data_IF_304059143120
#
_entry.id   IF_304059143120
#
_cell.length_a   1.000
_cell.length_b   1.000
_cell.length_c   1.000
_cell.angle_alpha   90.00
_cell.angle_beta   90.00
_cell.angle_gamma   90.00
#
_symmetry.space_group_name_H-M   'P 1'
#
loop_
_entity.id
_entity.type
_entity.pdbx_description
1 polymer ?
#
# COMPACT_ATOMS: atom_id res chain seq x y z
N UNK A 1 -10.31 9.93 3.61
CA UNK A 1 -9.39 11.00 3.95
C UNK A 1 -9.70 12.42 3.47
N UNK A 2 -9.80 12.31 2.09
CA UNK A 2 -10.10 13.77 1.38
C UNK A 2 -11.61 14.65 2.08
N UNK A 3 -12.67 14.18 2.17
CA UNK A 3 -13.63 14.40 2.95
C UNK A 3 -13.64 15.20 4.23
N UNK A 4 -12.79 14.65 5.02
CA UNK A 4 -12.50 15.11 6.09
C UNK A 4 -11.34 16.24 6.39
N UNK A 5 -10.78 16.21 5.14
CA UNK A 5 -9.65 17.29 5.31
C UNK A 5 -8.37 16.70 6.10
N UNK A 6 -7.91 14.88 5.76
CA UNK A 6 -6.74 14.63 6.59
C UNK A 6 -5.50 15.36 5.98
N UNK A 7 -4.72 15.58 6.75
CA UNK A 7 -3.52 16.44 6.49
C UNK A 7 -2.29 15.71 5.67
N UNK A 8 -2.47 14.09 6.06
CA UNK A 8 -1.75 13.39 5.26
C UNK A 8 -1.91 12.79 4.01
N UNK A 9 -3.20 13.11 3.36
CA UNK A 9 -3.60 12.82 2.09
C UNK A 9 -2.59 12.50 1.01
N UNK A 10 -1.88 13.55 0.71
CA UNK A 10 -0.99 13.17 -0.51
C UNK A 10 0.07 12.57 -0.50
N UNK A 11 0.34 12.41 0.72
CA UNK A 11 1.27 11.60 1.09
C UNK A 11 1.06 9.94 1.34
N UNK A 12 -0.08 9.82 1.69
CA UNK A 12 -0.69 8.68 1.39
C UNK A 12 -1.30 7.66 0.61
N UNK A 13 -1.71 9.15 -0.67
CA UNK A 13 -2.05 8.83 -2.10
C UNK A 13 -0.52 7.96 -2.67
N UNK A 14 0.77 8.71 -2.45
CA UNK A 14 1.45 7.97 -3.54
C UNK A 14 2.22 7.03 -2.53
N UNK A 15 1.65 6.50 -1.26
CA UNK A 15 1.91 5.30 -1.00
C UNK A 15 1.51 4.15 -1.15
N UNK A 16 0.33 4.36 -1.59
CA UNK A 16 -0.69 3.37 -2.51
C UNK A 16 -0.10 3.68 -3.87
N UNK A 17 -0.29 4.58 -4.53
CA UNK A 17 0.56 4.52 -5.95
C UNK A 17 1.99 3.82 -6.21
N UNK A 18 2.92 3.83 -5.46
CA UNK A 18 3.85 2.61 -5.32
C UNK A 18 3.64 2.01 -5.37
N UNK A 19 2.84 1.48 -4.36
CA UNK A 19 2.60 -0.05 -4.15
C UNK A 19 2.14 -0.85 -5.27
N UNK A 20 0.67 -0.05 -6.02
CA UNK A 20 0.15 -0.40 -7.24
C UNK A 20 0.81 -0.93 -8.36
N UNK A 21 2.15 0.17 -8.23
CA UNK A 21 3.22 0.24 -9.48
C UNK A 21 3.65 -1.24 -9.34
N UNK A 22 4.22 -1.17 -8.15
CA UNK A 22 5.11 -2.31 -7.54
C UNK A 22 4.64 -3.65 -7.81
N UNK A 23 3.31 -3.80 -7.04
CA UNK A 23 2.50 -5.10 -7.24
C UNK A 23 1.94 -5.22 -8.89
N UNK A 24 1.60 -4.28 -9.84
CA UNK A 24 1.61 -4.18 -11.28
C UNK A 24 3.15 -5.16 -12.14
N UNK A 25 4.10 -4.69 -11.91
CA UNK A 25 5.24 -5.45 -11.96
C UNK A 25 5.70 -6.59 -12.24
N UNK A 26 5.16 -7.23 -10.75
CA UNK A 26 4.88 -7.87 -10.05
C UNK A 26 4.23 -9.26 -11.02
N UNK A 27 2.84 -8.84 -11.38
CA UNK A 27 2.08 -9.22 -12.14
C UNK A 27 2.13 -9.68 -13.46
N UNK A 28 2.94 -8.67 -14.21
CA UNK A 28 3.57 -8.77 -15.13
C UNK A 28 4.60 -9.48 -15.60
N UNK A 29 5.63 -9.45 -15.06
CA UNK A 29 6.81 -10.98 -14.15
C UNK A 29 6.07 -12.32 -14.79
N UNK A 30 5.43 -12.19 -13.39
CA UNK A 30 4.40 -13.79 -13.64
C UNK A 30 3.70 -13.97 -14.76
N UNK A 31 2.91 -13.02 -15.27
CA UNK A 31 2.08 -13.50 -16.51
C UNK A 31 2.99 -13.74 -17.97
N UNK A 32 4.14 -13.12 -17.55
CA UNK A 32 5.65 -13.82 -18.84
C UNK A 32 6.27 -15.14 -18.41
N UNK A 33 5.72 -15.66 -17.54
CA UNK A 33 6.27 -16.90 -17.01
C UNK A 33 7.98 -16.51 -16.56
N UNK A 34 8.48 -14.93 -16.58
CA UNK A 34 9.70 -14.90 -15.86
C UNK A 34 10.07 -14.79 -14.45
N UNK A 35 9.12 -15.18 -13.56
CA UNK A 35 9.11 -14.93 -12.31
C UNK A 35 8.16 -16.19 -11.74
N UNK A 36 8.78 -17.47 -11.00
CA UNK A 36 8.18 -18.28 -10.13
C UNK A 36 7.44 -17.13 -9.22
N UNK A 37 6.27 -17.65 -8.72
CA UNK A 37 5.27 -17.24 -7.89
C UNK A 37 5.68 -17.29 -6.89
N UNK A 38 6.77 -16.47 -6.14
CA UNK A 38 7.42 -16.93 -5.08
C UNK A 38 6.92 -16.20 -4.26
N UNK A 39 7.83 -16.98 -3.43
CA UNK A 39 8.14 -16.27 -2.00
C UNK A 39 8.21 -14.70 -1.75
N UNK A 40 9.09 -14.05 -2.22
CA UNK A 40 9.68 -12.87 -2.51
C UNK A 40 7.86 -12.08 -2.70
N UNK A 41 7.05 -12.43 -3.51
CA UNK A 41 5.98 -11.37 -4.07
C UNK A 41 5.06 -11.67 -2.81
N UNK A 42 5.13 -12.46 -2.21
CA UNK A 42 4.16 -12.79 -0.74
C UNK A 42 4.80 -12.34 0.16
N UNK A 43 6.12 -12.35 0.62
CA UNK A 43 6.53 -11.09 1.92
C UNK A 43 6.55 -9.51 0.89
N UNK A 44 6.25 -9.17 0.30
CA UNK A 44 6.29 -7.76 -0.19
C UNK A 44 4.66 -7.05 -0.29
N UNK A 45 3.84 -7.92 -0.12
CA UNK A 45 2.85 -7.87 -0.24
C UNK A 45 2.27 -7.75 1.50
N UNK A 46 2.66 -9.26 2.31
CA UNK A 46 2.38 -8.63 3.77
C UNK A 46 3.47 -8.05 4.55
N UNK A 47 4.43 -7.59 4.28
CA UNK A 47 4.86 -6.97 4.88
C UNK A 47 5.00 -5.04 4.71
N UNK A 48 4.38 -5.24 3.30
CA UNK A 48 3.82 -3.30 2.63
C UNK A 48 2.19 -3.27 3.55
N UNK A 49 1.51 -4.20 3.43
CA UNK A 49 0.33 -4.08 3.70
C UNK A 49 0.13 -4.21 5.34
N UNK A 50 0.83 -4.90 6.21
CA UNK A 50 1.28 -4.23 7.66
C UNK A 50 1.76 -3.15 7.87
N UNK A 51 2.74 -2.82 7.59
CA UNK A 51 3.41 -1.51 8.08
C UNK A 51 2.51 -0.45 7.64
N UNK A 52 1.99 -0.46 6.02
CA UNK A 52 0.80 0.57 5.91
C UNK A 52 -0.39 0.66 7.13
N UNK A 53 -0.87 -0.57 7.29
CA UNK A 53 -1.76 -0.61 8.30
C UNK A 53 -1.31 0.29 9.61
N UNK A 54 -0.31 0.23 10.56
CA UNK A 54 0.40 -0.11 11.04
C UNK A 54 0.55 1.11 11.66
N UNK A 55 0.97 2.00 10.74
CA UNK A 55 1.38 3.65 10.49
C UNK A 55 0.22 4.85 10.09
N UNK A 56 0.45 4.69 8.88
CA UNK A 56 0.11 5.21 7.90
C UNK A 56 -2.31 5.49 7.91
N UNK A 57 -2.80 3.90 8.17
CA UNK A 57 -3.75 3.74 8.16
C UNK A 57 -4.51 4.43 9.81
N UNK A 58 -3.96 3.96 10.94
CA UNK A 58 -4.30 3.98 11.97
C UNK A 58 -4.16 5.81 12.40
N UNK A 59 -2.93 6.55 11.20
CA UNK A 59 -2.97 7.86 11.60
C UNK A 59 -4.09 8.88 11.32
N UNK A 60 -4.43 8.15 9.88
CA UNK A 60 -5.83 8.60 9.36
C UNK A 60 -6.78 8.24 10.60
N UNK A 61 -7.18 6.80 10.98
CA UNK A 61 -8.04 6.83 11.89
C UNK A 61 -8.59 7.39 13.03
N UNK A 62 -6.98 7.81 13.50
CA UNK A 62 -7.04 8.76 14.97
C UNK A 62 -7.34 9.88 14.57
N UNK A 63 -6.83 10.37 13.36
CA UNK A 63 -7.64 11.99 13.01
C UNK A 63 -9.21 11.75 12.65
N UNK A 64 -9.79 10.97 11.93
CA UNK A 64 -11.28 10.34 11.38
C UNK A 64 -11.68 10.67 12.94
N UNK A 65 -11.13 9.98 14.32
CA UNK A 65 -11.90 9.83 15.29
C UNK A 65 -12.05 11.36 16.24
N UNK A 66 -11.16 12.50 15.65
CA UNK A 66 -11.47 13.64 16.59
C UNK A 66 -12.59 14.20 15.41
N UNK A 67 -13.07 13.88 14.84
CA UNK A 67 -14.08 14.81 14.14
C UNK A 67 -15.26 14.41 14.33
#
# INVERSE_FOLDING_TARGET
>A
MEKIGFHGLEAHKKSHAAFAEQAADYLHRYKKGTAPASYEVTHFLMDWITQHIKREDMEYAKFAGKK
#
